data_IF_634064975249
#
_entry.id   IF_634064975249
#
_cell.length_a   1.000
_cell.length_b   1.000
_cell.length_c   1.000
_cell.angle_alpha   90.00
_cell.angle_beta   90.00
_cell.angle_gamma   90.00
#
_symmetry.space_group_name_H-M   'P 1'
#
loop_
_entity.id
_entity.type
_entity.pdbx_description
1 polymer ?
#
# COMPACT_ATOMS: atom_id res chain seq x y z
N UNK A 1 -8.57 -8.33 37.28
CA UNK A 1 -9.92 -7.49 36.84
C UNK A 1 -10.04 -7.67 34.99
N UNK A 2 -11.69 -7.69 34.52
CA UNK A 2 -11.74 -7.92 33.20
C UNK A 2 -11.52 -6.41 32.60
N UNK A 3 -11.32 -6.23 31.48
CA UNK A 3 -11.11 -5.04 31.06
C UNK A 3 -12.88 -4.26 30.53
N UNK A 4 -12.89 -3.25 29.87
CA UNK A 4 -13.72 -2.77 29.87
C UNK A 4 -14.02 -1.96 28.95
N UNK A 5 -15.06 -2.49 27.86
CA UNK A 5 -14.93 -1.97 26.46
C UNK A 5 -16.00 -0.38 26.03
N UNK A 6 -16.30 -0.28 27.52
CA UNK A 6 -17.03 0.74 26.47
C UNK A 6 -16.60 2.66 26.87
N UNK A 7 -15.24 2.02 27.52
CA UNK A 7 -14.43 3.71 27.74
C UNK A 7 -14.11 3.63 26.03
N UNK A 8 -14.06 4.83 25.42
CA UNK A 8 -13.31 5.14 23.89
C UNK A 8 -12.45 5.52 24.36
N UNK A 9 -11.67 5.28 23.68
CA UNK A 9 -9.71 5.91 23.46
C UNK A 9 -9.55 6.53 21.71
N UNK A 10 -8.92 7.27 22.00
CA UNK A 10 -8.31 8.48 20.86
C UNK A 10 -7.27 7.53 19.96
N UNK A 11 -7.76 7.36 18.43
CA UNK A 11 -6.54 6.81 17.44
C UNK A 11 -5.47 7.95 17.14
N UNK A 12 -4.37 6.58 16.99
CA UNK A 12 -2.97 7.21 17.08
C UNK A 12 -2.80 7.93 16.09
N UNK A 13 -2.89 9.34 15.70
CA UNK A 13 -2.94 10.36 14.37
C UNK A 13 -1.67 9.99 13.56
N UNK A 14 -0.32 10.15 14.38
CA UNK A 14 0.87 9.96 13.83
C UNK A 14 0.94 8.50 13.00
N UNK A 15 -0.01 7.77 12.82
CA UNK A 15 -0.13 6.50 11.81
C UNK A 15 -0.21 6.92 10.73
N UNK A 16 -0.83 7.97 10.25
CA UNK A 16 -0.80 8.54 8.74
C UNK A 16 0.47 8.79 8.45
N UNK A 17 1.79 9.30 9.30
CA UNK A 17 2.91 9.61 8.55
C UNK A 17 3.76 8.26 8.89
N UNK A 18 3.17 7.32 8.82
CA UNK A 18 4.41 5.82 9.39
C UNK A 18 4.59 5.59 7.62
N UNK A 19 5.56 4.95 7.37
CA UNK A 19 5.90 4.39 6.03
C UNK A 19 5.92 2.63 6.10
N UNK A 20 5.78 2.18 4.97
CA UNK A 20 5.56 0.69 4.97
C UNK A 20 6.81 0.61 3.88
N UNK A 21 7.63 -0.44 3.83
CA UNK A 21 8.47 -0.47 2.98
C UNK A 21 7.79 -1.58 2.35
N UNK A 22 8.05 -1.94 0.92
CA UNK A 22 7.61 -2.96 0.26
C UNK A 22 8.77 -3.24 -0.87
N UNK A 23 9.29 -4.60 -0.42
CA UNK A 23 10.34 -4.89 -1.67
C UNK A 23 9.58 -6.11 -2.21
N UNK A 24 8.90 -5.96 -3.67
CA UNK A 24 8.42 -7.10 -4.22
C UNK A 24 9.23 -7.73 -5.30
N UNK A 25 9.48 -9.05 -5.79
CA UNK A 25 10.19 -9.72 -7.28
C UNK A 25 9.06 -10.38 -7.56
N UNK A 26 9.00 -10.53 -8.78
CA UNK A 26 8.15 -11.49 -9.96
C UNK A 26 8.81 -12.13 -10.83
N UNK A 27 8.46 -13.19 -11.16
CA UNK A 27 9.15 -14.19 -12.07
C UNK A 27 8.29 -14.71 -12.94
N UNK A 28 8.55 -14.68 -14.22
CA UNK A 28 7.56 -14.96 -15.18
C UNK A 28 8.50 -16.61 -16.02
N UNK A 29 8.02 -17.61 -15.15
CA UNK A 29 9.06 -19.16 -15.28
C UNK A 29 9.11 -18.98 -17.53
N UNK A 30 8.05 -19.10 -17.57
CA UNK A 30 8.04 -19.21 -19.33
C UNK A 30 8.90 -18.95 -19.69
N UNK A 31 9.48 -17.20 -19.60
CA UNK A 31 10.01 -16.21 -20.76
C UNK A 31 11.56 -16.02 -19.74
N UNK A 32 12.00 -17.27 -18.13
CA UNK A 32 12.95 -17.04 -17.78
C UNK A 32 13.46 -15.26 -17.27
N UNK A 33 12.07 -14.63 -16.67
CA UNK A 33 12.73 -13.41 -16.56
C UNK A 33 11.73 -13.10 -15.41
N UNK A 34 13.02 -12.18 -14.47
CA UNK A 34 12.62 -11.70 -13.31
C UNK A 34 12.81 -10.55 -13.08
N UNK A 35 12.17 -9.50 -12.36
CA UNK A 35 11.98 -8.04 -12.11
C UNK A 35 11.40 -7.71 -10.49
N UNK A 36 11.53 -6.38 -10.39
CA UNK A 36 11.06 -5.94 -8.79
C UNK A 36 11.01 -4.53 -9.30
N UNK A 37 10.13 -3.98 -8.26
CA UNK A 37 9.86 -2.88 -7.87
C UNK A 37 11.08 -2.06 -7.47
N UNK A 38 12.26 -2.95 -6.69
CA UNK A 38 13.36 -2.51 -5.85
C UNK A 38 14.46 -2.34 -7.22
N UNK A 39 14.73 -1.24 -8.40
CA UNK A 39 15.65 -0.87 -9.08
C UNK A 39 16.66 -1.30 -9.08
N UNK A 40 18.11 -2.02 -9.60
CA UNK A 40 19.05 -2.22 -9.24
C UNK A 40 19.77 -0.61 -9.38
N UNK A 41 19.16 0.29 -10.07
CA UNK A 41 19.85 1.96 -9.93
C UNK A 41 19.65 2.11 -8.72
N UNK A 42 18.71 1.76 -8.01
CA UNK A 42 18.42 2.64 -6.98
C UNK A 42 19.58 2.74 -5.41
N UNK A 43 19.74 4.41 -5.23
CA UNK A 43 20.88 4.12 -4.06
C UNK A 43 20.24 5.03 -2.95
N UNK A 44 20.79 4.69 -1.54
CA UNK A 44 20.60 4.97 -0.91
C UNK A 44 20.20 6.55 -0.36
N UNK A 45 20.72 7.40 -0.94
CA UNK A 45 20.34 8.93 -0.83
C UNK A 45 18.77 9.03 -1.43
N UNK A 46 18.68 8.33 -2.59
CA UNK A 46 16.72 8.31 -2.98
C UNK A 46 15.89 7.60 -1.94
N UNK A 47 16.24 6.30 -1.45
CA UNK A 47 15.54 5.23 -0.42
C UNK A 47 15.38 6.45 0.63
N UNK A 48 15.76 7.33 1.17
CA UNK A 48 15.98 8.19 2.56
C UNK A 48 15.19 9.43 2.40
N UNK A 49 14.91 9.55 0.92
CA UNK A 49 14.47 10.85 0.79
C UNK A 49 12.80 10.29 0.03
N UNK A 50 12.78 9.33 -0.80
CA UNK A 50 11.40 9.14 -1.72
C UNK A 50 10.32 8.94 -0.92
N UNK A 51 9.23 9.26 -1.42
CA UNK A 51 7.91 8.48 -1.06
C UNK A 51 7.20 8.32 -2.31
N UNK A 52 6.37 7.32 -2.12
CA UNK A 52 5.27 6.50 -3.23
C UNK A 52 4.64 7.44 -3.68
N UNK A 53 4.78 7.70 -4.90
CA UNK A 53 3.57 8.30 -5.45
C UNK A 53 2.88 7.90 -6.97
N UNK A 54 1.58 7.75 -6.98
CA UNK A 54 1.25 7.17 -8.68
C UNK A 54 2.15 8.00 -10.16
N UNK A 55 2.34 9.44 -9.81
CA UNK A 55 2.98 10.15 -10.74
C UNK A 55 4.62 10.13 -10.82
N UNK A 56 5.06 10.77 -10.85
CA UNK A 56 6.84 10.78 -10.82
C UNK A 56 7.51 9.84 -10.21
N UNK A 57 7.23 8.87 -9.07
CA UNK A 57 7.71 8.01 -7.99
C UNK A 57 7.29 7.06 -7.97
N UNK A 58 6.81 6.30 -9.31
CA UNK A 58 6.04 4.57 -9.07
C UNK A 58 6.99 3.52 -8.13
N UNK A 59 7.75 4.10 -8.40
CA UNK A 59 9.42 2.86 -8.07
C UNK A 59 9.69 3.39 -6.34
N UNK A 60 9.54 3.99 -6.03
CA UNK A 60 9.33 4.41 -4.69
C UNK A 60 9.42 2.93 -3.91
N UNK A 61 9.59 2.52 -3.03
CA UNK A 61 9.51 1.22 -2.16
C UNK A 61 8.78 1.82 -0.85
N UNK A 62 8.76 3.40 -0.53
CA UNK A 62 8.22 3.58 0.67
C UNK A 62 7.02 4.26 0.68
N UNK A 63 5.78 4.17 1.38
CA UNK A 63 4.44 4.18 1.18
C UNK A 63 3.90 4.81 2.40
N UNK A 64 3.51 6.43 2.51
CA UNK A 64 3.19 6.83 4.01
C UNK A 64 1.71 5.77 3.68
N UNK A 65 1.09 5.85 5.09
CA UNK A 65 0.13 5.02 5.37
C UNK A 65 -1.28 6.21 5.31
N UNK A 66 -1.18 7.18 5.36
CA UNK A 66 -2.04 8.52 5.04
C UNK A 66 -2.50 9.02 3.16
N UNK A 67 -1.22 8.51 2.51
CA UNK A 67 -1.41 8.54 1.27
C UNK A 67 -2.06 6.85 0.85
N UNK A 68 -1.96 5.75 1.12
CA UNK A 68 -2.30 4.76 1.03
C UNK A 68 -3.64 4.75 1.08
N UNK A 69 -4.28 5.19 2.35
CA UNK A 69 -5.72 5.29 2.44
C UNK A 69 -6.98 6.45 2.17
N UNK A 70 -5.92 7.75 1.35
CA UNK A 70 -6.04 8.72 0.71
C UNK A 70 -6.57 8.08 -0.70
N UNK A 71 -5.83 7.48 -1.30
CA UNK A 71 -5.54 6.51 -2.04
C UNK A 71 -6.97 5.41 -2.69
N UNK A 72 -6.90 4.88 -1.36
CA UNK A 72 -8.14 3.95 -0.81
C UNK A 72 -9.50 4.56 -0.82
N UNK A 73 -9.52 5.96 -0.75
CA UNK A 73 -10.52 6.70 -0.47
C UNK A 73 -11.25 6.52 0.87
N UNK A 74 -10.70 6.59 2.18
CA UNK A 74 -10.77 6.20 2.83
C UNK A 74 -10.66 7.13 4.17
N UNK A 75 -11.37 7.70 4.68
CA UNK A 75 -10.93 8.53 6.43
C UNK A 75 -10.22 7.61 6.84
N UNK A 76 -9.47 8.66 7.54
CA UNK A 76 -8.45 7.59 8.81
C UNK A 76 -8.65 7.55 9.56
N UNK A 77 -9.79 9.04 10.37
CA UNK A 77 -10.59 8.88 11.82
C UNK A 77 -11.20 7.84 12.00
N UNK A 78 -12.15 7.37 10.73
CA UNK A 78 -13.31 6.46 10.95
C UNK A 78 -12.82 4.82 10.36
N UNK A 79 -11.80 4.76 10.31
CA UNK A 79 -10.57 3.74 9.49
C UNK A 79 -10.51 3.23 11.19
N UNK A 80 -9.94 4.16 11.89
CA UNK A 80 -8.88 4.29 13.16
C UNK A 80 -9.53 3.95 14.00
N UNK A 81 -11.23 4.56 14.12
CA UNK A 81 -11.88 4.14 15.46
C UNK A 81 -12.60 2.83 15.45
N UNK A 82 -12.38 2.06 14.07
CA UNK A 82 -13.30 1.39 13.77
C UNK A 82 -12.72 -0.33 13.62
N UNK A 83 -11.53 -0.22 13.20
CA UNK A 83 -10.54 -1.07 12.02
C UNK A 83 -11.28 -1.12 10.70
N UNK A 84 -10.25 -1.95 9.88
CA UNK A 84 -10.56 -2.33 8.73
C UNK A 84 -9.08 -2.70 7.53
N UNK A 85 -9.26 -3.06 6.72
CA UNK A 85 -8.55 -3.91 6.10
C UNK A 85 -7.91 -2.96 4.30
N UNK A 86 -6.83 -3.11 4.54
CA UNK A 86 -6.45 -2.28 3.56
C UNK A 86 -5.81 -2.84 2.45
N UNK A 87 -5.99 -2.89 1.19
CA UNK A 87 -5.70 -4.22 -0.23
C UNK A 87 -4.69 -2.83 -0.83
N UNK A 88 -3.22 -3.48 -0.64
CA UNK A 88 -2.33 -3.38 -1.66
C UNK A 88 -2.48 -4.52 -3.01
N UNK A 89 -2.43 -3.36 -4.31
CA UNK A 89 -2.13 -3.92 -5.61
C UNK A 89 -1.17 -3.98 -6.15
N UNK A 90 -0.24 -5.24 -6.22
CA UNK A 90 1.03 -4.78 -7.49
C UNK A 90 0.57 -5.39 -8.80
N UNK A 91 0.53 -4.67 -9.79
CA UNK A 91 0.23 -5.37 -10.92
C UNK A 91 0.93 -5.32 -12.34
N UNK A 92 1.52 -6.38 -12.76
CA UNK A 92 3.01 -6.13 -13.60
C UNK A 92 2.34 -6.74 -15.08
N UNK A 93 2.02 -6.34 -15.74
CA UNK A 93 1.67 -6.72 -17.04
C UNK A 93 2.49 -6.45 -17.97
N UNK A 94 3.28 -7.31 -18.49
CA UNK A 94 3.79 -6.95 -19.29
C UNK A 94 4.06 -7.78 -20.91
N UNK A 95 4.22 -6.81 -21.85
CA UNK A 95 4.56 -6.68 -22.81
C UNK A 95 6.18 -7.34 -23.28
N UNK A 96 6.45 -8.57 -23.06
CA UNK A 96 7.66 -9.10 -23.39
C UNK A 96 8.67 -8.53 -24.78
N UNK A 97 7.73 -8.93 -25.60
CA UNK A 97 8.14 -8.01 -26.80
C UNK A 97 8.78 -6.84 -27.26
N UNK A 98 8.67 -6.15 -25.66
CA UNK A 98 9.17 -4.73 -26.09
C UNK A 98 10.22 -5.15 -24.72
N UNK A 99 10.96 -3.53 -24.87
CA UNK A 99 12.36 -3.02 -23.51
C UNK A 99 11.74 -3.72 -22.66
N UNK A 100 12.33 -4.20 -21.34
CA UNK A 100 12.02 -4.17 -20.19
C UNK A 100 11.17 -3.29 -19.61
N UNK A 101 12.50 -2.03 -19.87
CA UNK A 101 12.27 -0.23 -19.65
C UNK A 101 9.97 -0.54 -19.08
N UNK A 102 9.48 -1.05 -20.27
CA UNK A 102 8.18 -1.00 -20.39
C UNK A 102 7.07 -1.81 -18.93
N UNK A 103 7.63 -2.89 -18.86
CA UNK A 103 7.31 -3.65 -17.83
C UNK A 103 7.66 -3.10 -16.42
N UNK A 104 6.57 -2.11 -15.98
CA UNK A 104 6.47 -1.43 -14.86
C UNK A 104 5.31 -1.95 -13.78
N UNK A 105 5.50 -1.72 -12.54
CA UNK A 105 4.86 -2.37 -11.68
C UNK A 105 3.16 -1.04 -11.50
N UNK A 106 2.18 -1.67 -11.78
CA UNK A 106 0.81 -1.00 -11.27
C UNK A 106 0.24 -0.94 -10.12
N UNK A 107 0.06 0.15 -9.37
CA UNK A 107 -0.40 0.09 -8.24
C UNK A 107 -1.90 0.33 -7.82
N UNK A 108 -2.79 -0.22 -6.92
CA UNK A 108 -4.19 0.43 -6.66
C UNK A 108 -4.44 -0.27 -4.84
N UNK A 109 -5.23 1.01 -4.87
CA UNK A 109 -5.47 0.84 -3.49
C UNK A 109 -6.82 0.88 -3.18
N UNK A 110 -7.66 -0.11 -2.01
CA UNK A 110 -8.82 -0.45 -1.82
C UNK A 110 -9.38 -0.98 -0.69
N UNK A 111 -10.19 -0.94 0.02
CA UNK A 111 -10.79 -1.11 1.48
C UNK A 111 -11.19 -2.81 0.82
N UNK A 112 -10.65 -3.73 1.77
CA UNK A 112 -11.10 -4.99 1.32
C UNK A 112 -12.73 -5.98 1.86
N UNK A 113 -12.48 -5.00 3.30
CA UNK A 113 -13.65 -5.56 3.99
C UNK A 113 -15.11 -4.76 3.73
N UNK A 114 -15.00 -4.37 2.92
CA UNK A 114 -16.49 -3.24 2.19
C UNK A 114 -17.49 -3.48 2.97
N UNK A 115 -18.01 -5.10 3.76
CA UNK A 115 -18.86 -5.12 3.58
C UNK A 115 -18.94 -4.64 5.38
N UNK A 116 -17.92 -4.50 5.95
CA UNK A 116 -17.88 -4.41 7.42
C UNK A 116 -18.83 -2.56 7.10
N UNK A 117 -18.01 -2.20 6.21
CA UNK A 117 -18.76 -0.72 6.54
C UNK A 117 -20.14 -0.63 6.26
N UNK A 118 -20.84 -1.48 5.78
CA UNK A 118 -22.44 -1.76 5.73
C UNK A 118 -23.38 -2.48 6.76
N UNK A 119 -22.59 -3.22 7.97
CA UNK A 119 -22.83 -3.59 8.79
C UNK A 119 -22.57 -2.61 10.00
N UNK A 120 -24.01 -3.19 11.37
CA UNK A 120 -23.95 -2.24 12.62
C UNK A 120 -23.66 -3.59 13.43
N UNK A 121 -23.13 -4.51 13.13
CA UNK A 121 -23.04 -5.74 13.95
C UNK A 121 -21.88 -5.75 14.18
N UNK A 122 -20.35 -5.76 12.87
CA UNK A 122 -19.27 -5.86 12.55
C UNK A 122 -18.80 -4.64 11.81
N UNK A 123 -18.26 -3.37 12.21
CA UNK A 123 -18.26 -2.08 11.50
C UNK A 123 -16.72 -2.03 11.42
N UNK A 124 -16.09 -2.95 11.08
CA UNK A 124 -14.43 -2.99 10.94
C UNK A 124 -13.46 -4.02 11.23
#
# INVERSE_FOLDING_TARGET
PAEIDTIKTDPMEEVKNFTIFIKNSIRFPTFDYTKGNFLPSMNETYIKKCNFNMGPDIYCPIFKVGDILSYAQQNFTELAAKGGVIGIKINWMCDLDKSDDYCNPSYSFTRLDAMSQKSTVSPG
#
